data_IF_846970271979
#
_entry.id   IF_846970271979
#
_cell.length_a   1.000
_cell.length_b   1.000
_cell.length_c   1.000
_cell.angle_alpha   90.00
_cell.angle_beta   90.00
_cell.angle_gamma   90.00
#
_symmetry.space_group_name_H-M   'P 1'
#
loop_
_entity.id
_entity.type
_entity.pdbx_description
1 polymer ?
#
# COMPACT_ATOMS: atom_id res chain seq x y z
N UNK A 1 1.82 -31.68 -13.50
CA UNK A 1 1.55 -30.86 -12.50
C UNK A 1 0.62 -29.96 -12.69
N UNK A 2 -0.44 -29.86 -11.61
CA UNK A 2 -0.88 -28.91 -11.85
C UNK A 2 -0.80 -27.69 -10.71
N UNK A 3 -0.87 -26.26 -11.64
CA UNK A 3 -0.72 -25.05 -11.24
C UNK A 3 -1.62 -25.15 -10.03
N UNK A 4 -2.67 -25.08 -9.69
CA UNK A 4 -3.41 -24.89 -8.23
C UNK A 4 -2.49 -26.35 -7.17
N UNK A 5 -2.20 -27.20 -7.58
CA UNK A 5 -1.07 -28.15 -6.41
C UNK A 5 0.13 -27.28 -6.14
N UNK A 6 0.86 -26.53 -7.30
CA UNK A 6 1.53 -25.76 -6.99
C UNK A 6 1.41 -24.82 -5.78
N UNK A 7 -0.02 -23.97 -6.22
CA UNK A 7 -0.62 -22.86 -5.26
C UNK A 7 -0.70 -22.94 -3.41
N UNK A 8 -1.18 -24.23 -3.81
CA UNK A 8 -1.46 -24.94 -2.68
C UNK A 8 -0.59 -25.14 -2.37
N UNK A 9 0.79 -25.28 -2.05
CA UNK A 9 1.98 -25.81 -1.77
C UNK A 9 2.90 -24.52 -1.46
N UNK A 10 2.56 -23.57 -2.23
CA UNK A 10 3.11 -22.30 -1.58
C UNK A 10 2.82 -21.50 -0.39
N UNK A 11 0.94 -21.59 -0.61
CA UNK A 11 0.38 -21.42 0.71
C UNK A 11 0.85 -22.01 1.95
N UNK A 12 0.41 -23.28 2.11
CA UNK A 12 1.11 -24.06 2.75
C UNK A 12 2.51 -23.57 3.80
N UNK A 13 2.95 -23.62 2.88
CA UNK A 13 4.62 -23.32 3.28
C UNK A 13 4.77 -21.80 3.90
N UNK A 14 3.57 -21.21 3.82
CA UNK A 14 3.67 -19.63 3.98
C UNK A 14 5.02 -18.70 3.10
N UNK A 15 4.97 -19.29 1.44
CA UNK A 15 5.91 -18.69 0.80
C UNK A 15 5.09 -17.39 -0.15
N UNK A 16 5.72 -16.15 -0.19
CA UNK A 16 5.61 -15.00 -0.35
C UNK A 16 5.05 -14.83 -2.07
N UNK A 17 6.36 -15.93 -3.07
CA UNK A 17 5.79 -15.85 -4.37
C UNK A 17 6.06 -17.67 -4.76
N UNK A 18 5.94 -17.89 -6.19
CA UNK A 18 6.18 -19.16 -6.81
C UNK A 18 6.62 -18.32 -8.26
N UNK A 19 7.63 -18.83 -8.48
CA UNK A 19 8.86 -18.73 -9.50
C UNK A 19 8.50 -20.16 -10.79
N UNK A 20 8.08 -19.84 -11.58
CA UNK A 20 8.29 -20.69 -12.53
C UNK A 20 8.91 -20.07 -13.77
N UNK A 21 9.78 -20.76 -14.47
CA UNK A 21 10.77 -20.46 -14.77
C UNK A 21 11.46 -21.71 -16.08
N UNK A 22 11.35 -21.71 -17.61
CA UNK A 22 11.60 -23.04 -18.50
C UNK A 22 13.19 -23.13 -18.05
N UNK A 23 13.13 -24.35 -18.02
CA UNK A 23 14.64 -24.92 -17.67
C UNK A 23 14.69 -25.15 -16.32
N UNK A 24 14.11 -24.75 -15.47
CA UNK A 24 14.10 -24.83 -14.13
C UNK A 24 12.98 -25.94 -13.15
N UNK A 25 13.77 -26.30 -12.18
CA UNK A 25 12.26 -26.64 -11.51
C UNK A 25 11.33 -25.45 -10.78
N UNK A 26 10.38 -25.41 -10.22
CA UNK A 26 9.75 -24.58 -9.59
C UNK A 26 10.10 -24.20 -8.34
N UNK A 27 10.75 -23.01 -8.20
CA UNK A 27 10.58 -22.07 -7.17
C UNK A 27 9.77 -21.36 -5.98
N UNK A 28 9.91 -21.66 -4.57
CA UNK A 28 9.51 -20.81 -3.90
C UNK A 28 10.02 -19.31 -3.25
N UNK A 29 9.51 -18.52 -2.89
CA UNK A 29 10.67 -17.38 -2.06
C UNK A 29 9.88 -17.31 -0.48
N UNK A 30 10.80 -17.94 0.60
CA UNK A 30 10.28 -18.24 1.72
C UNK A 30 11.21 -17.18 2.64
N UNK A 31 10.89 -16.40 3.69
CA UNK A 31 11.87 -15.47 4.16
C UNK A 31 12.49 -14.67 3.95
N UNK A 32 12.48 -14.63 2.24
CA UNK A 32 13.23 -13.53 1.45
C UNK A 32 13.94 -14.56 0.57
N UNK A 33 14.12 -15.81 0.59
CA UNK A 33 15.00 -16.92 0.27
C UNK A 33 13.90 -17.44 -1.11
N UNK A 34 15.03 -17.26 -1.98
CA UNK A 34 14.57 -18.45 -3.28
C UNK A 34 14.85 -19.89 -3.09
N UNK A 35 14.08 -20.85 -3.10
CA UNK A 35 14.11 -22.47 -2.95
C UNK A 35 13.67 -22.68 -3.68
N UNK A 36 14.60 -24.06 -4.06
CA UNK A 36 13.88 -25.33 -5.03
C UNK A 36 13.00 -26.11 -4.48
N UNK A 37 12.06 -26.24 -5.22
CA UNK A 37 10.69 -27.11 -4.67
C UNK A 37 11.39 -28.80 -5.46
N UNK A 38 11.69 -29.62 -4.98
CA UNK A 38 12.24 -31.29 -5.51
C UNK A 38 11.13 -31.48 -6.28
N UNK A 39 11.31 -31.07 -7.74
CA UNK A 39 10.63 -31.58 -8.45
C UNK A 39 11.74 -31.07 -9.65
N UNK A 40 11.03 -31.68 -10.89
CA UNK A 40 11.94 -31.87 -12.57
C UNK A 40 11.71 -30.95 -12.67
N UNK A 41 12.75 -30.42 -13.71
CA UNK A 41 12.90 -28.85 -14.49
C UNK A 41 11.79 -29.08 -15.40
N UNK A 42 11.26 -27.84 -15.62
CA UNK A 42 9.71 -27.41 -16.36
C UNK A 42 10.39 -27.40 -17.97
N UNK A 43 9.70 -27.77 -19.04
CA UNK A 43 10.23 -27.44 -20.13
C UNK A 43 9.34 -26.04 -20.51
N UNK A 44 9.91 -25.39 -21.13
CA UNK A 44 8.73 -23.71 -21.93
C UNK A 44 7.11 -24.52 -22.21
N UNK A 45 6.82 -25.37 -22.32
CA UNK A 45 5.41 -25.85 -22.91
C UNK A 45 4.69 -25.91 -21.68
N UNK A 46 5.42 -26.89 -20.43
CA UNK A 46 4.76 -26.70 -19.34
C UNK A 46 4.51 -25.63 -18.90
N UNK A 47 5.04 -24.49 -18.66
CA UNK A 47 5.41 -23.63 -18.14
C UNK A 47 4.02 -22.40 -18.91
N UNK A 48 4.62 -22.56 -20.01
CA UNK A 48 3.53 -21.67 -20.72
C UNK A 48 1.84 -22.46 -20.57
N UNK A 49 1.54 -23.67 -20.58
CA UNK A 49 0.10 -24.75 -20.14
C UNK A 49 -0.52 -23.90 -19.01
N UNK A 50 0.46 -23.83 -17.78
CA UNK A 50 0.22 -24.06 -16.77
C UNK A 50 -0.15 -22.17 -16.78
N UNK A 51 0.99 -21.05 -16.87
CA UNK A 51 0.34 -20.20 -17.00
C UNK A 51 -1.14 -19.25 -18.28
N UNK A 52 -1.53 -19.86 -19.32
CA UNK A 52 -2.15 -20.52 -19.94
C UNK A 52 -3.73 -20.84 -19.08
N UNK A 53 -3.10 -21.81 -18.17
CA UNK A 53 -5.04 -22.33 -17.51
C UNK A 53 -5.36 -21.19 -16.95
N UNK A 54 -4.53 -20.10 -16.23
CA UNK A 54 -5.40 -18.87 -15.53
C UNK A 54 -5.39 -17.92 -16.05
N UNK A 55 -5.59 -17.87 -17.62
CA UNK A 55 -5.24 -16.68 -18.06
C UNK A 55 -6.66 -16.86 -18.38
N UNK A 56 -7.95 -15.44 -19.07
CA UNK A 56 -8.87 -15.53 -19.66
C UNK A 56 -8.47 -15.06 -20.94
N UNK A 57 -9.66 -15.03 -22.16
CA UNK A 57 -8.88 -14.93 -23.05
C UNK A 57 -8.76 -13.76 -23.97
N UNK A 58 -8.59 -12.83 -23.05
CA UNK A 58 -8.03 -11.18 -23.58
C UNK A 58 -6.95 -11.22 -22.72
N UNK A 59 -6.71 -11.72 -21.40
CA UNK A 59 -5.24 -11.88 -21.03
C UNK A 59 -4.15 -12.98 -22.02
N UNK A 60 -4.94 -14.37 -22.53
CA UNK A 60 -3.81 -14.71 -23.15
C UNK A 60 -3.39 -14.00 -24.51
N UNK A 61 -4.75 -13.28 -25.09
CA UNK A 61 -4.00 -12.56 -26.44
C UNK A 61 -3.00 -11.77 -26.13
N UNK A 62 -3.69 -10.67 -25.04
CA UNK A 62 -2.36 -9.20 -24.71
C UNK A 62 -1.00 -10.16 -24.86
N UNK A 63 -1.01 -11.62 -23.62
CA UNK A 63 0.20 -11.87 -23.69
C UNK A 63 0.86 -12.31 -25.07
N UNK A 64 0.24 -13.43 -25.65
CA UNK A 64 1.19 -13.36 -26.98
C UNK A 64 1.49 -11.74 -27.90
N UNK A 65 0.82 -10.99 -27.77
CA UNK A 65 1.21 -9.81 -28.54
C UNK A 65 2.23 -9.00 -27.87
N UNK A 66 2.18 -8.85 -26.58
CA UNK A 66 3.30 -8.03 -26.05
C UNK A 66 4.36 -8.83 -24.87
N UNK A 67 4.00 -10.30 -25.34
CA UNK A 67 4.99 -11.32 -24.67
C UNK A 67 5.41 -11.13 -22.79
N UNK A 68 4.44 -10.53 -22.27
CA UNK A 68 4.39 -9.99 -21.15
C UNK A 68 3.24 -9.85 -20.81
N UNK A 69 2.24 -10.42 -19.28
CA UNK A 69 1.30 -9.88 -18.96
C UNK A 69 0.85 -9.83 -17.23
N UNK A 70 0.35 -8.46 -17.23
CA UNK A 70 0.34 -8.90 -15.42
C UNK A 70 -1.09 -9.05 -14.62
N UNK A 71 -1.52 -9.77 -14.28
CA UNK A 71 -3.08 -9.91 -13.87
C UNK A 71 -3.31 -10.45 -12.58
N UNK A 72 -4.43 -10.64 -12.12
CA UNK A 72 -4.29 -11.60 -10.45
C UNK A 72 -5.95 -12.34 -11.01
N UNK A 73 -6.11 -13.37 -9.88
CA UNK A 73 -6.78 -14.17 -10.05
C UNK A 73 -6.68 -14.77 -8.61
N UNK A 74 -8.11 -15.72 -8.64
CA UNK A 74 -8.26 -16.30 -7.21
C UNK A 74 -8.48 -17.30 -7.11
N UNK A 75 -8.12 -18.55 -6.42
CA UNK A 75 -8.75 -19.83 -5.96
C UNK A 75 -9.74 -19.87 -5.29
N UNK A 76 -11.04 -19.90 -5.26
CA UNK A 76 -11.61 -20.48 -4.29
C UNK A 76 -11.43 -21.12 -2.93
N UNK A 77 -11.69 -20.79 -1.73
CA UNK A 77 -11.13 -21.31 -0.60
C UNK A 77 -9.46 -21.62 -0.36
N UNK A 78 -8.85 -20.92 -1.06
CA UNK A 78 -6.87 -21.38 -1.22
C UNK A 78 -6.44 -19.26 -0.93
N UNK A 79 -6.59 -18.78 -2.01
CA UNK A 79 -5.63 -17.70 -1.87
C UNK A 79 -6.28 -16.90 -3.03
N UNK A 80 -5.59 -15.26 -3.30
CA UNK A 80 -5.59 -14.57 -4.51
C UNK A 80 -4.44 -14.55 -4.80
N UNK A 81 -3.88 -14.94 -5.82
CA UNK A 81 -2.35 -14.40 -6.43
C UNK A 81 -2.32 -13.18 -7.36
N UNK A 82 -1.31 -12.45 -7.32
CA UNK A 82 -0.79 -11.48 -8.53
C UNK A 82 0.16 -12.38 -9.43
N UNK A 83 -0.14 -12.24 -10.84
CA UNK A 83 0.53 -12.93 -11.73
C UNK A 83 1.28 -12.07 -12.62
N UNK A 84 2.89 -12.14 -13.09
CA UNK A 84 3.35 -11.76 -13.88
C UNK A 84 3.94 -12.67 -14.44
N UNK A 85 3.56 -12.46 -15.98
CA UNK A 85 4.07 -13.86 -16.82
C UNK A 85 4.54 -13.12 -17.80
N UNK A 86 5.68 -13.73 -18.30
CA UNK A 86 6.78 -12.82 -19.19
C UNK A 86 7.51 -14.19 -20.25
N UNK A 87 8.21 -14.18 -21.09
CA UNK A 87 9.24 -14.32 -22.08
C UNK A 87 10.56 -14.23 -21.70
N UNK A 88 11.52 -15.02 -21.57
CA UNK A 88 12.79 -15.21 -21.44
C UNK A 88 13.38 -15.69 -22.45
N UNK A 89 14.98 -15.74 -22.39
CA UNK A 89 15.31 -16.87 -22.83
C UNK A 89 15.78 -18.08 -23.30
N UNK A 90 14.71 -18.61 -22.03
CA UNK A 90 14.63 -20.06 -22.09
C UNK A 90 13.08 -20.65 -22.40
N UNK A 91 12.52 -19.32 -22.41
CA UNK A 91 10.51 -19.82 -22.82
C UNK A 91 9.82 -18.64 -22.19
N UNK A 92 8.92 -19.57 -21.46
CA UNK A 92 7.95 -18.91 -20.67
C UNK A 92 8.28 -18.95 -19.53
N UNK A 93 8.00 -17.59 -18.56
CA UNK A 93 8.28 -17.26 -17.19
C UNK A 93 7.16 -16.82 -16.64
N UNK A 94 7.05 -17.04 -14.87
CA UNK A 94 5.79 -16.07 -14.38
C UNK A 94 6.39 -16.30 -12.60
N UNK A 95 6.04 -15.07 -12.19
CA UNK A 95 6.18 -14.75 -10.98
C UNK A 95 4.80 -14.51 -10.34
N UNK A 96 4.22 -15.36 -9.43
CA UNK A 96 2.85 -15.48 -8.67
C UNK A 96 3.11 -15.10 -7.20
N UNK A 97 2.55 -13.96 -6.70
CA UNK A 97 2.92 -13.11 -5.61
C UNK A 97 1.42 -13.78 -4.47
N UNK A 98 1.58 -14.33 -3.55
CA UNK A 98 0.60 -14.98 -3.01
C UNK A 98 -0.12 -13.50 -2.29
N UNK A 99 -1.54 -12.99 -2.28
CA UNK A 99 -2.31 -11.90 -1.79
C UNK A 99 -2.80 -12.71 -0.43
N UNK A 100 -2.18 -11.76 0.79
CA UNK A 100 -3.16 -12.13 1.96
C UNK A 100 -4.90 -12.45 2.48
N UNK A 101 -5.06 -13.71 2.49
CA UNK A 101 -6.69 -13.15 2.52
C UNK A 101 -6.99 -12.82 4.31
N UNK A 102 -6.07 -12.86 4.78
CA UNK A 102 -6.62 -12.45 6.37
C UNK A 102 -5.85 -11.08 6.45
N UNK A 103 -7.21 -9.92 6.76
CA UNK A 103 -6.46 -8.66 7.27
C UNK A 103 -5.99 -8.66 8.55
N UNK A 104 -5.32 -8.18 9.16
CA UNK A 104 -4.49 -7.65 10.41
C UNK A 104 -5.32 -6.47 11.00
N UNK A 105 -5.91 -6.53 12.23
CA UNK A 105 -6.02 -5.70 12.86
C UNK A 105 -5.13 -4.07 13.06
N UNK A 106 -5.57 -3.12 13.25
CA UNK A 106 -4.62 -1.88 13.72
C UNK A 106 -3.66 -2.81 15.24
N UNK A 107 -4.29 -3.14 15.93
CA UNK A 107 -4.02 -4.00 16.97
C UNK A 107 -2.55 -4.80 17.02
N UNK A 108 -3.20 -5.61 16.26
CA UNK A 108 -2.12 -6.84 14.98
C UNK A 108 -0.73 -6.15 15.27
N UNK A 109 -0.82 -5.51 14.09
CA UNK A 109 0.48 -4.27 13.34
C UNK A 109 1.12 -3.79 14.59
N UNK A 110 0.00 -3.61 15.91
CA UNK A 110 1.13 -2.46 16.95
C UNK A 110 0.96 -1.05 16.41
N UNK A 111 0.01 -0.77 15.88
CA UNK A 111 -0.33 0.67 15.56
C UNK A 111 -0.22 1.65 16.33
N UNK A 112 -0.18 2.84 16.09
CA UNK A 112 -0.14 4.11 17.39
C UNK A 112 -1.90 3.79 17.61
N UNK A 113 -2.23 4.56 19.05
CA UNK A 113 -3.70 4.56 18.85
C UNK A 113 -4.29 5.52 18.11
N UNK A 114 -4.03 6.62 17.68
CA UNK A 114 -4.37 8.34 16.49
C UNK A 114 -4.67 7.60 15.44
N UNK A 115 -3.84 6.24 14.99
CA UNK A 115 -4.67 5.83 13.95
C UNK A 115 -6.20 5.25 13.63
N UNK A 116 -6.40 4.59 14.60
CA UNK A 116 -8.00 4.73 14.89
C UNK A 116 -8.85 6.35 15.17
N UNK A 117 -8.21 6.67 15.15
CA UNK A 117 -8.92 8.41 15.56
C UNK A 117 -8.87 8.79 14.34
N UNK A 118 -7.73 8.76 13.36
CA UNK A 118 -7.69 9.03 11.89
C UNK A 118 -8.87 8.62 10.84
N UNK A 119 -8.70 7.14 11.33
CA UNK A 119 -10.05 6.15 10.53
C UNK A 119 -11.25 6.57 10.84
N UNK A 120 -11.55 7.20 11.99
CA UNK A 120 -12.75 7.61 12.75
C UNK A 120 -13.05 8.75 11.94
N UNK A 121 -12.31 9.80 11.45
CA UNK A 121 -12.50 11.05 10.79
C UNK A 121 -13.68 11.29 9.83
N UNK A 122 -14.49 11.93 9.85
CA UNK A 122 -15.69 12.26 8.94
C UNK A 122 -15.73 12.38 7.59
N UNK A 123 -14.25 12.81 7.32
CA UNK A 123 -14.19 13.44 6.12
C UNK A 123 -12.65 14.07 5.93
N UNK A 124 -11.98 14.21 5.24
CA UNK A 124 -10.73 14.65 4.61
C UNK A 124 -9.60 13.93 4.02
N UNK A 125 -8.48 14.34 4.06
CA UNK A 125 -7.63 13.29 3.14
C UNK A 125 -6.35 12.80 4.16
N UNK A 126 -6.31 11.43 4.76
CA UNK A 126 -4.87 10.83 4.81
C UNK A 126 -4.26 10.12 3.99
N UNK A 127 -3.04 10.68 4.14
CA UNK A 127 -2.18 10.16 3.69
C UNK A 127 -0.86 9.00 4.21
N UNK A 128 -0.69 7.52 3.50
CA UNK A 128 0.18 6.79 4.09
C UNK A 128 1.09 6.42 2.97
N UNK A 129 2.57 6.93 3.65
CA UNK A 129 3.32 6.80 2.44
C UNK A 129 5.00 6.22 2.87
N UNK A 130 5.68 6.20 2.40
CA UNK A 130 6.95 5.25 2.72
C UNK A 130 7.41 4.44 0.97
N UNK A 131 8.69 4.09 0.80
CA UNK A 131 9.09 3.20 -0.14
C UNK A 131 8.14 1.85 -0.65
N UNK A 132 8.47 1.50 -1.57
CA UNK A 132 8.22 0.06 -2.20
C UNK A 132 7.98 -0.80 -0.72
N UNK A 133 7.12 -1.78 -0.45
CA UNK A 133 7.53 -3.03 0.78
C UNK A 133 7.53 -2.16 2.34
N UNK A 134 7.42 -0.98 2.32
CA UNK A 134 7.41 -0.45 3.47
C UNK A 134 5.97 -0.82 4.54
N UNK A 135 4.78 -1.40 3.85
CA UNK A 135 3.75 -2.41 4.45
C UNK A 135 2.42 -0.91 4.62
N UNK A 136 2.73 0.20 3.36
CA UNK A 136 1.27 1.31 3.45
C UNK A 136 0.14 0.22 2.87
N UNK A 137 0.03 -0.65 2.11
CA UNK A 137 -1.00 -1.15 1.66
C UNK A 137 -1.68 -2.13 3.00
N UNK A 138 -0.52 -2.79 3.91
CA UNK A 138 -0.84 -3.69 4.99
C UNK A 138 -1.88 -2.86 6.02
N UNK A 139 -0.87 -1.39 6.45
CA UNK A 139 -1.59 -0.26 7.19
C UNK A 139 -3.12 0.15 6.95
N UNK A 140 -3.18 0.62 5.68
CA UNK A 140 -4.11 1.11 4.91
C UNK A 140 -5.61 -0.35 4.67
N UNK A 141 -5.23 -1.58 4.54
CA UNK A 141 -6.30 -2.68 4.72
C UNK A 141 -6.84 -3.02 6.52
N UNK A 142 -6.10 -2.36 7.25
CA UNK A 142 -6.24 -2.36 8.41
C UNK A 142 -6.97 -1.44 9.13
N UNK A 143 -6.70 -0.27 8.33
CA UNK A 143 -7.78 1.27 8.76
C UNK A 143 -9.37 1.18 8.20
N UNK A 144 -8.98 0.52 6.86
CA UNK A 144 -10.48 0.54 6.10
C UNK A 144 -10.91 -1.02 6.91
N UNK A 145 -10.46 -1.74 6.96
CA UNK A 145 -10.98 -3.07 8.54
C UNK A 145 -11.90 -2.79 9.95
N UNK A 146 -11.04 -1.21 10.38
CA UNK A 146 -11.79 -1.09 11.49
C UNK A 146 -13.16 0.10 11.13
N UNK A 147 -12.78 0.89 10.06
CA UNK A 147 -14.33 1.22 9.73
C UNK A 147 -15.20 0.22 9.16
N UNK A 148 -14.78 -0.77 8.43
CA UNK A 148 -15.72 -1.80 8.13
C UNK A 148 -16.25 -2.70 9.57
N UNK A 149 -15.81 -2.23 10.23
CA UNK A 149 -16.18 -3.24 11.75
C UNK A 149 -17.12 -2.21 12.74
N UNK A 150 -16.78 -1.10 12.58
CA UNK A 150 -17.56 -0.01 13.39
C UNK A 150 -18.46 0.99 12.81
N UNK A 151 -18.11 1.27 12.03
CA UNK A 151 -19.49 2.79 10.85
C UNK A 151 -20.35 1.47 9.87
N UNK A 152 -21.65 2.33 9.52
CA UNK A 152 -22.39 1.94 8.63
C UNK A 152 -22.13 2.82 7.60
N UNK A 153 -21.66 2.58 6.52
CA UNK A 153 -21.10 3.19 5.58
C UNK A 153 -20.88 3.14 4.03
N UNK A 154 -20.21 3.66 2.73
CA UNK A 154 -20.20 3.18 2.07
C UNK A 154 -18.44 2.92 1.67
N UNK A 155 -17.80 1.86 1.39
CA UNK A 155 -16.71 1.99 1.23
C UNK A 155 -16.16 1.81 -0.10
N UNK A 156 -15.48 2.78 -1.18
CA UNK A 156 -15.13 2.55 -2.44
C UNK A 156 -13.20 2.27 -2.47
N UNK A 157 -12.72 1.47 -2.94
CA UNK A 157 -11.76 1.05 -3.32
C UNK A 157 -11.07 1.61 -4.67
N UNK A 158 -10.01 2.41 -5.00
CA UNK A 158 -9.51 1.59 -6.78
C UNK A 158 -8.17 1.77 -6.66
N UNK A 159 -7.85 0.54 -6.66
CA UNK A 159 -6.44 0.09 -6.75
C UNK A 159 -5.58 -0.49 -8.23
N UNK A 160 -4.78 -0.35 -8.21
CA UNK A 160 -3.79 -1.08 -9.21
C UNK A 160 -2.24 -2.24 -8.62
N UNK A 161 -2.96 -3.50 -8.58
CA UNK A 161 -4.02 -3.95 -8.46
C UNK A 161 -4.35 -3.98 -7.08
N UNK A 162 -5.69 -4.63 -6.36
CA UNK A 162 -5.82 -4.93 -5.45
C UNK A 162 -5.48 -5.66 -4.58
N UNK A 163 -4.90 -5.21 -3.48
CA UNK A 163 -3.80 -6.60 -2.78
C UNK A 163 -4.29 -7.06 -1.42
N UNK A 164 -5.23 -6.26 -0.95
CA UNK A 164 -6.16 -6.84 -0.24
C UNK A 164 -8.09 -7.42 -0.58
N UNK A 165 -8.61 -8.64 -0.44
CA UNK A 165 -9.73 -8.43 -0.30
C UNK A 165 -10.84 -8.19 1.29
N UNK A 166 -11.70 -6.99 0.84
CA UNK A 166 -12.59 -6.45 1.83
C UNK A 166 -13.82 -7.42 1.95
N UNK A 167 -14.11 -8.58 2.33
CA UNK A 167 -15.69 -8.60 2.89
C UNK A 167 -16.77 -7.62 3.65
N UNK A 168 -17.57 -7.62 2.77
CA UNK A 168 -18.72 -6.79 3.68
C UNK A 168 -19.27 -6.68 5.14
N UNK A 169 -19.18 -5.85 6.24
CA UNK A 169 -19.16 -6.34 7.23
C UNK A 169 -20.54 -5.21 8.04
N UNK A 170 -20.52 -4.54 8.40
CA UNK A 170 -21.37 -3.06 8.95
C UNK A 170 -21.09 -2.06 7.44
N UNK A 171 -20.12 -1.27 6.70
CA UNK A 171 -20.11 -0.98 5.11
C UNK A 171 -20.29 -2.11 4.00
N UNK A 172 -20.62 -1.45 3.52
CA UNK A 172 -20.52 -2.02 1.86
C UNK A 172 -19.60 -1.72 1.38
N UNK A 173 -18.74 -2.59 0.69
CA UNK A 173 -17.44 -2.07 0.01
C UNK A 173 -17.04 -2.86 -1.59
N UNK A 174 -16.91 -1.67 -2.34
CA UNK A 174 -16.96 -1.56 -3.40
C UNK A 174 -15.66 -1.41 -4.38
N UNK A 175 -14.64 -2.64 -4.17
CA UNK A 175 -13.26 -2.65 -4.73
C UNK A 175 -13.10 -2.73 -6.56
N UNK A 176 -12.70 -1.45 -6.25
CA UNK A 176 -12.24 -1.32 -8.15
C UNK A 176 -10.67 -1.70 -8.43
N UNK A 177 -10.53 -2.72 -9.56
CA UNK A 177 -8.91 -3.08 -9.96
C UNK A 177 -8.89 -2.33 -11.18
N UNK A 178 -7.60 -0.96 -11.37
CA UNK A 178 -7.07 -0.44 -12.51
C UNK A 178 -7.11 -1.73 -14.15
N UNK A 179 -7.50 -1.68 -14.72
CA UNK A 179 -7.76 -2.68 -15.81
C UNK A 179 -8.61 -3.45 -16.32
N UNK A 180 -9.25 -4.17 -15.09
CA UNK A 180 -10.39 -5.30 -15.12
C UNK A 180 -12.16 -4.29 -15.00
N UNK A 181 -11.05 -3.40 -13.89
CA UNK A 181 -12.87 -2.80 -13.98
C UNK A 181 -12.77 -1.52 -13.97
N UNK A 182 -11.88 -0.52 -14.52
CA UNK A 182 -11.53 0.65 -14.53
C UNK A 182 -10.37 1.25 -15.60
N UNK A 183 -10.53 2.24 -16.58
CA UNK A 183 -9.69 2.02 -17.27
C UNK A 183 -8.59 2.89 -16.81
N UNK A 184 -8.62 3.82 -16.17
CA UNK A 184 -7.59 4.78 -15.02
C UNK A 184 -8.13 4.79 -13.87
N UNK A 185 -7.21 5.39 -12.65
CA UNK A 185 -7.81 6.29 -11.80
C UNK A 185 -8.81 7.51 -11.50
N UNK A 186 -7.85 8.10 -13.07
CA UNK A 186 -9.05 9.65 -12.71
C UNK A 186 -10.29 8.90 -13.35
N UNK A 187 -10.70 7.92 -14.23
CA UNK A 187 -12.29 7.88 -14.35
C UNK A 187 -12.71 6.84 -13.86
N UNK A 188 -12.35 6.18 -12.35
CA UNK A 188 -12.79 5.73 -11.05
C UNK A 188 -13.25 6.72 -10.38
N UNK A 189 -12.47 7.55 -10.54
CA UNK A 189 -12.55 8.56 -9.41
C UNK A 189 -13.48 9.88 -9.69
N UNK A 190 -13.66 9.88 -10.72
CA UNK A 190 -14.53 10.80 -11.25
C UNK A 190 -15.78 10.42 -11.15
N UNK A 191 -16.20 8.77 -11.58
CA UNK A 191 -17.44 7.84 -11.09
C UNK A 191 -17.62 8.15 -9.67
N UNK A 192 -16.29 7.61 -8.84
CA UNK A 192 -16.68 7.30 -7.40
C UNK A 192 -17.74 8.90 -6.55
N UNK A 193 -17.68 9.81 -7.26
CA UNK A 193 -17.97 10.91 -6.60
C UNK A 193 -19.81 10.32 -7.49
N UNK A 194 -20.16 9.60 -7.92
CA UNK A 194 -21.55 9.61 -8.07
C UNK A 194 -21.99 8.31 -7.72
N UNK A 195 -21.10 7.45 -6.73
CA UNK A 195 -21.43 6.16 -6.39
C UNK A 195 -21.46 6.12 -5.09
N UNK A 196 -22.16 7.01 -4.37
CA UNK A 196 -22.32 7.32 -2.63
C UNK A 196 -21.36 6.71 -1.55
N UNK A 197 -20.06 7.09 -2.07
CA UNK A 197 -19.04 6.39 -1.30
C UNK A 197 -18.93 7.80 0.00
N UNK A 198 -19.03 6.84 1.20
CA UNK A 198 -18.44 8.07 2.33
C UNK A 198 -17.02 8.02 2.74
N UNK A 199 -16.51 6.72 1.91
CA UNK A 199 -14.77 6.37 2.24
C UNK A 199 -14.15 6.40 0.93
N UNK A 200 -13.22 7.01 0.47
CA UNK A 200 -12.32 6.75 -0.91
C UNK A 200 -11.20 6.01 -0.35
N UNK A 201 -10.52 4.73 -1.16
CA UNK A 201 -9.36 4.61 -0.88
C UNK A 201 -8.60 4.67 -2.74
N UNK A 202 -7.68 5.58 -2.40
CA UNK A 202 -6.69 5.53 -4.05
C UNK A 202 -5.58 5.03 -3.75
N UNK A 203 -5.44 3.76 -3.98
CA UNK A 203 -4.20 3.08 -4.25
C UNK A 203 -2.72 3.68 -4.53
N UNK A 204 -2.86 4.41 -5.41
CA UNK A 204 -1.76 4.93 -5.50
C UNK A 204 -1.82 6.71 -6.43
N UNK A 205 -1.15 7.86 -5.62
CA UNK A 205 -1.78 8.95 -6.29
C UNK A 205 -0.41 9.07 -6.89
N UNK A 206 -0.26 9.14 -8.22
CA UNK A 206 1.02 9.46 -9.36
C UNK A 206 1.17 10.55 -10.06
N UNK A 207 -0.16 11.11 -10.56
CA UNK A 207 -0.56 12.54 -11.20
C UNK A 207 -1.56 12.94 -10.80
N UNK A 208 -1.06 14.46 -11.31
CA UNK A 208 -1.95 15.87 -11.31
C UNK A 208 -3.72 15.55 -11.08
N UNK A 209 -4.29 14.87 -11.97
CA UNK A 209 -5.31 14.39 -12.51
C UNK A 209 -5.84 13.45 -10.88
N UNK A 210 -5.40 12.16 -10.62
CA UNK A 210 -5.78 11.59 -9.99
C UNK A 210 -5.56 12.45 -8.17
N UNK A 211 -4.26 13.17 -8.25
CA UNK A 211 -4.27 13.85 -6.98
C UNK A 211 -5.13 15.15 -6.78
N UNK A 212 -5.55 16.09 -7.36
CA UNK A 212 -6.89 16.99 -8.07
C UNK A 212 -8.19 16.19 -7.75
N UNK A 213 -8.38 14.96 -8.35
CA UNK A 213 -10.13 14.58 -7.58
C UNK A 213 -9.73 13.97 -6.69
N UNK A 214 -8.67 13.23 -5.90
CA UNK A 214 -8.80 13.26 -4.67
C UNK A 214 -9.39 14.06 -3.63
N UNK A 215 -7.79 15.52 -3.78
CA UNK A 215 -8.38 16.60 -2.81
C UNK A 215 -9.90 16.87 -3.23
N UNK A 216 -10.50 16.68 -4.11
CA UNK A 216 -12.07 17.36 -4.36
C UNK A 216 -12.74 16.41 -3.80
N UNK A 217 -12.47 15.09 -3.67
CA UNK A 217 -13.53 14.65 -3.48
C UNK A 217 -13.66 14.45 -1.31
N UNK A 218 -12.19 14.73 -1.41
CA UNK A 218 -12.12 15.25 0.27
C UNK A 218 -12.57 16.35 0.83
N UNK A 219 -12.73 17.74 0.22
CA UNK A 219 -13.26 18.93 0.30
C UNK A 219 -15.06 18.94 0.29
N UNK A 220 -15.31 18.02 -0.61
CA UNK A 220 -16.40 17.93 -0.96
C UNK A 220 -17.58 17.24 0.48
N UNK A 221 -16.33 16.14 1.08
CA UNK A 221 -17.12 15.59 2.56
C UNK A 221 -16.83 14.06 2.39
N UNK A 222 -16.21 13.74 2.00
CA UNK A 222 -15.35 12.35 1.46
C UNK A 222 -14.32 11.90 2.60
N UNK A 223 -13.85 10.65 3.16
CA UNK A 223 -12.79 10.65 4.11
C UNK A 223 -11.93 9.39 2.92
N UNK A 224 -11.00 10.78 1.99
CA UNK A 224 -10.25 10.16 1.36
C UNK A 224 -8.74 9.36 1.98
N UNK A 225 -8.59 8.24 1.26
CA UNK A 225 -7.24 7.73 2.05
C UNK A 225 -6.26 7.83 1.02
N UNK A 226 -5.06 7.52 1.21
CA UNK A 226 -4.05 8.03 -0.49
C UNK A 226 -2.92 7.16 -0.27
N UNK A 227 -2.23 6.87 -1.17
CA UNK A 227 -0.57 6.49 -1.04
C UNK A 227 0.32 7.24 -1.83
N UNK A 228 1.66 7.40 -1.51
CA UNK A 228 2.83 7.89 -2.18
C UNK A 228 3.87 7.68 -1.95
N UNK A 229 5.11 7.98 -2.40
CA UNK A 229 6.36 7.20 -2.42
C UNK A 229 7.65 7.67 -1.46
N UNK A 230 6.93 8.89 -1.10
CA UNK A 230 7.78 9.76 -0.21
C UNK A 230 8.07 9.41 1.16
N UNK A 231 9.10 9.62 1.64
CA UNK A 231 10.04 9.46 3.13
C UNK A 231 9.73 10.12 4.29
N UNK A 232 8.44 10.78 4.33
CA UNK A 232 8.23 11.96 5.37
C UNK A 232 6.89 12.95 4.98
N UNK A 233 6.59 13.22 5.99
CA UNK A 233 5.15 13.77 6.11
C UNK A 233 5.82 15.88 4.94
N UNK A 234 6.69 16.26 5.59
CA UNK A 234 6.73 17.62 5.02
C UNK A 234 7.41 16.84 3.33
N UNK A 235 8.13 15.98 2.71
CA UNK A 235 8.36 15.90 1.61
C UNK A 235 7.00 14.96 0.48
N UNK A 236 5.55 14.57 1.40
CA UNK A 236 4.36 14.72 0.90
C UNK A 236 3.92 15.66 0.57
N UNK A 237 3.85 16.76 0.82
CA UNK A 237 3.42 18.24 1.15
C UNK A 237 3.90 18.89 -0.44
N UNK A 238 5.67 19.10 0.18
CA UNK A 238 5.91 19.13 -0.89
C UNK A 238 6.06 18.36 -2.69
N UNK A 239 5.69 16.78 -2.35
CA UNK A 239 5.04 16.19 -4.03
C UNK A 239 4.20 16.54 -4.32
N UNK A 240 3.29 16.60 -3.05
CA UNK A 240 1.96 16.94 -4.14
C UNK A 240 1.55 18.08 -4.54
N UNK A 241 2.35 19.49 -3.89
CA UNK A 241 2.03 20.98 -4.70
C UNK A 241 3.26 20.65 -5.77
N UNK A 242 4.37 20.22 -6.11
CA UNK A 242 5.14 20.54 -7.38
C UNK A 242 4.56 19.73 -8.13
N UNK A 243 3.47 18.59 -8.13
CA UNK A 243 2.99 18.21 -9.28
C UNK A 243 2.36 19.21 -10.20
N UNK A 244 1.63 20.62 -9.40
CA UNK A 244 0.72 21.45 -10.13
C UNK A 244 1.85 22.40 -11.07
N UNK A 245 1.12 22.85 -11.75
CA UNK A 245 1.25 24.11 -12.44
C UNK A 245 1.98 25.13 -11.19
N UNK A 246 3.24 26.52 -11.85
CA UNK A 246 3.14 27.49 -10.66
C UNK A 246 2.04 28.15 -10.36
N UNK A 247 1.32 28.53 -11.14
CA UNK A 247 -0.08 29.21 -11.22
C UNK A 247 -1.51 28.72 -10.14
N UNK A 248 -1.11 27.74 -10.09
CA UNK A 248 -2.11 26.86 -9.46
C UNK A 248 -1.35 26.74 -8.04
N UNK A 249 -0.37 26.48 -7.76
CA UNK A 249 0.23 25.95 -6.52
C UNK A 249 -0.47 26.85 -5.70
N UNK A 250 -0.48 28.31 -5.52
CA UNK A 250 -1.26 28.87 -4.41
C UNK A 250 -2.66 28.49 -4.09
N UNK A 251 -3.47 28.27 -4.76
CA UNK A 251 -4.40 27.25 -4.54
C UNK A 251 -4.80 26.03 -3.94
N UNK A 252 -3.81 25.58 -4.60
CA UNK A 252 -3.25 23.40 -3.64
C UNK A 252 -2.70 23.85 -2.68
N UNK A 253 -2.16 24.56 -2.24
CA UNK A 253 -1.42 24.53 -0.94
C UNK A 253 -3.33 25.15 0.14
N UNK A 254 -3.95 26.20 -0.28
CA UNK A 254 -5.15 26.19 0.00
C UNK A 254 -5.92 24.80 0.08
N UNK A 255 -6.32 24.15 -0.62
CA UNK A 255 -7.61 23.76 -0.52
C UNK A 255 -6.85 22.06 0.00
N UNK A 256 -5.34 22.09 -0.01
CA UNK A 256 -4.70 20.47 0.31
C UNK A 256 -4.42 21.70 2.27
N UNK A 257 -4.16 22.60 2.56
CA UNK A 257 -5.07 23.05 4.21
C UNK A 257 -5.86 22.81 4.84
N UNK A 258 -6.83 23.06 3.80
CA UNK A 258 -8.40 22.57 4.61
C UNK A 258 -8.49 21.40 4.94
N UNK A 259 -8.17 20.27 3.86
CA UNK A 259 -8.60 18.84 3.14
C UNK A 259 -7.94 17.76 4.31
N UNK A 260 -6.46 18.52 4.80
CA UNK A 260 -5.41 17.49 5.31
C UNK A 260 -5.90 16.80 6.48
N UNK A 261 -5.89 15.60 7.00
CA UNK A 261 -6.20 15.27 8.08
C UNK A 261 -5.38 14.70 8.49
N UNK A 262 -3.89 13.78 8.10
CA UNK A 262 -2.79 13.07 8.78
C UNK A 262 -2.62 12.69 7.77
N UNK A 263 -0.58 12.88 7.93
CA UNK A 263 0.15 12.06 6.86
C UNK A 263 0.57 11.17 7.94
N UNK A 264 0.79 9.73 7.42
CA UNK A 264 1.50 8.84 8.29
C UNK A 264 2.67 8.18 7.24
N UNK A 265 3.73 8.54 7.58
CA UNK A 265 5.00 8.28 6.66
C UNK A 265 5.82 6.91 7.03
N UNK A 266 6.07 5.79 6.27
CA UNK A 266 6.55 4.39 7.46
C UNK A 266 7.19 3.82 6.16
N UNK A 267 7.98 3.21 7.62
CA UNK A 267 9.00 2.48 7.29
C UNK A 267 9.18 0.86 7.72
N UNK A 268 9.95 -0.27 7.14
CA UNK A 268 9.81 -1.55 7.77
C UNK A 268 11.21 -1.77 8.87
N UNK A 269 10.99 -2.43 9.79
CA UNK A 269 12.40 -2.87 10.52
C UNK A 269 12.30 -4.27 10.49
N UNK A 270 13.62 -4.67 10.50
CA UNK A 270 13.73 -6.45 11.48
C UNK A 270 13.48 -6.14 13.17
N UNK A 271 12.74 -6.98 13.20
CA UNK A 271 12.85 -7.79 15.24
C UNK A 271 14.25 -8.00 15.18
N UNK A 272 14.48 -7.84 16.83
CA UNK A 272 15.67 -7.65 17.20
C UNK A 272 15.94 -9.55 17.60
N UNK A 273 14.73 -9.78 17.89
CA UNK A 273 14.74 -11.53 18.03
C UNK A 273 14.66 -12.59 16.36
N UNK A 274 14.53 -11.76 15.40
CA UNK A 274 14.54 -12.25 14.28
C UNK A 274 12.87 -12.92 13.73
N UNK A 275 11.73 -12.57 14.22
CA UNK A 275 10.79 -13.21 14.06
C UNK A 275 10.20 -12.63 12.72
N UNK A 276 10.41 -11.54 12.77
CA UNK A 276 9.55 -10.77 11.82
C UNK A 276 9.94 -9.05 11.66
N UNK A 277 8.98 -8.13 10.99
CA UNK A 277 9.32 -6.98 10.91
C UNK A 277 8.14 -6.29 11.59
N UNK A 278 8.69 -5.04 12.38
CA UNK A 278 7.69 -3.96 12.81
C UNK A 278 7.49 -2.53 11.80
N UNK A 279 6.60 -1.78 12.16
CA UNK A 279 6.74 -0.54 11.44
C UNK A 279 7.08 0.50 12.11
N UNK A 280 7.67 1.44 11.61
CA UNK A 280 8.12 2.73 12.67
C UNK A 280 7.35 3.72 11.51
N UNK A 281 7.34 4.43 11.99
CA UNK A 281 5.72 5.77 11.61
C UNK A 281 6.30 7.18 11.85
N UNK A 282 6.60 8.32 11.36
CA UNK A 282 6.43 9.52 11.68
C UNK A 282 4.88 9.96 11.15
N UNK A 283 4.17 10.32 11.98
CA UNK A 283 2.88 11.03 12.01
C UNK A 283 2.53 12.32 12.30
N UNK A 284 1.72 13.07 10.93
CA UNK A 284 1.89 14.46 11.15
C UNK A 284 0.06 14.44 10.81
N UNK A 285 -0.54 15.50 12.27
CA UNK A 285 -1.89 15.56 12.24
C UNK A 285 -1.97 16.79 11.59
N UNK A 286 -3.65 17.24 10.92
CA UNK A 286 -3.47 18.33 10.18
C UNK A 286 -4.20 19.48 11.56
N UNK A 287 -3.33 19.59 12.05
CA UNK A 287 -3.57 20.76 13.13
C UNK A 287 -3.35 21.91 12.83
N UNK A 288 -4.18 23.21 13.67
CA UNK A 288 -4.39 24.59 12.94
C UNK A 288 -2.80 25.05 12.37
N UNK A 289 -1.83 25.03 13.48
CA UNK A 289 -0.41 25.08 13.03
C UNK A 289 0.39 24.38 11.77
N UNK A 290 0.23 23.27 11.13
CA UNK A 290 0.30 22.65 10.39
C UNK A 290 -0.25 22.66 9.21
N UNK A 291 -1.61 23.03 9.32
CA UNK A 291 -2.40 23.73 8.21
C UNK A 291 -1.89 24.93 7.62
N UNK A 292 -1.41 26.18 8.40
CA UNK A 292 -0.99 27.19 8.11
C UNK A 292 0.67 27.37 7.79
N UNK A 293 1.45 26.17 8.01
CA UNK A 293 3.06 25.86 7.47
C UNK A 293 2.40 25.53 5.73
N UNK A 294 1.03 24.66 5.28
CA UNK A 294 0.96 23.83 3.84
C UNK A 294 0.79 25.94 3.53
N UNK A 295 -0.55 26.59 3.78
CA UNK A 295 -0.89 27.84 3.24
C UNK A 295 0.00 28.60 2.94
N UNK A 296 1.27 28.47 4.05
CA UNK A 296 2.14 30.07 3.89
C UNK A 296 3.75 29.27 3.22
N UNK A 297 3.61 28.16 2.45
CA UNK A 297 5.07 27.14 2.43
C UNK A 297 6.48 27.21 3.11
N UNK A 298 5.80 27.04 4.11
CA UNK A 298 6.94 26.84 4.95
C UNK A 298 7.28 25.16 5.65
N UNK A 299 7.47 24.25 4.68
CA UNK A 299 7.32 23.07 4.90
C UNK A 299 8.70 22.54 5.49
N UNK A 300 9.49 23.43 5.64
CA UNK A 300 10.80 23.09 6.33
C UNK A 300 10.69 23.18 7.94
N UNK A 301 9.73 24.04 8.53
CA UNK A 301 9.48 24.07 9.61
C UNK A 301 8.18 22.92 10.26
N UNK A 302 7.82 22.09 9.26
CA UNK A 302 7.12 20.99 10.01
C UNK A 302 7.42 19.89 10.57
N UNK A 303 8.86 19.67 10.51
CA UNK A 303 9.25 18.37 11.42
C UNK A 303 9.42 18.92 12.72
N UNK A 304 10.39 20.71 13.00
CA UNK A 304 9.89 21.32 14.68
C UNK A 304 8.03 21.08 15.09
N UNK A 305 7.19 21.40 14.16
CA UNK A 305 5.92 20.96 14.57
C UNK A 305 5.67 19.59 15.07
N UNK A 306 6.06 18.70 14.07
CA UNK A 306 5.42 17.08 14.19
C UNK A 306 6.28 17.01 15.59
N UNK A 307 7.92 17.12 16.01
CA UNK A 307 8.51 16.85 17.14
C UNK A 307 7.93 17.34 18.42
N UNK A 308 7.40 18.67 18.44
CA UNK A 308 6.83 18.99 19.30
C UNK A 308 5.21 18.80 20.00
N UNK A 309 4.45 18.19 18.97
CA UNK A 309 2.98 17.95 18.93
C UNK A 309 2.41 16.66 19.35
N UNK A 310 3.00 16.30 19.87
CA UNK A 310 3.13 14.36 20.64
C UNK A 310 1.30 14.68 21.15
N UNK A 311 1.05 15.80 21.96
CA UNK A 311 -0.16 15.88 21.98
C UNK A 311 -1.13 15.89 21.55
N UNK A 312 -0.90 15.66 20.40
CA UNK A 312 -1.73 15.55 19.28
C UNK A 312 -1.72 14.02 18.52
N UNK A 313 -1.05 13.23 18.97
CA UNK A 313 -0.93 12.06 18.58
C UNK A 313 0.41 12.09 17.40
N UNK A 314 1.04 13.34 17.15
CA UNK A 314 2.26 13.50 16.24
C UNK A 314 3.69 12.98 16.95
N UNK A 315 4.14 12.27 15.92
CA UNK A 315 5.80 12.12 16.56
C UNK A 315 6.29 11.62 15.08
N UNK A 316 7.76 12.09 15.19
CA UNK A 316 8.78 12.08 14.41
C UNK A 316 9.45 10.27 14.58
N UNK A 317 9.82 10.16 13.00
CA UNK A 317 10.59 8.71 12.88
C UNK A 317 11.54 8.30 13.64
N UNK A 318 12.37 9.21 13.90
CA UNK A 318 13.41 8.82 14.88
C UNK A 318 12.61 8.47 16.66
N UNK A 319 11.54 9.63 16.90
CA UNK A 319 10.77 9.49 17.79
C UNK A 319 10.42 7.82 18.24
N UNK A 320 10.02 7.45 17.66
CA UNK A 320 9.03 6.03 17.26
C UNK A 320 10.24 5.32 17.27
N UNK A 321 11.38 5.29 16.16
CA UNK A 321 12.86 4.85 16.10
C UNK A 321 13.46 4.22 17.98
N UNK A 322 13.28 5.32 18.60
CA UNK A 322 14.12 5.54 19.70
C UNK A 322 13.16 4.84 20.75
N UNK A 323 11.80 5.05 20.61
CA UNK A 323 10.68 4.00 21.07
C UNK A 323 10.54 2.33 21.09
N UNK A 324 11.27 1.83 19.81
CA UNK A 324 11.13 0.28 19.50
C UNK A 324 12.10 0.00 19.79
N UNK A 325 13.21 0.96 20.11
CA UNK A 325 14.88 0.50 20.48
C UNK A 325 14.92 0.08 21.91
N UNK A 326 14.25 1.43 22.86
CA UNK A 326 13.73 1.67 24.35
C UNK A 326 13.19 0.11 25.03
N UNK A 327 12.10 0.07 23.70
CA UNK A 327 11.14 -1.54 24.45
C UNK A 327 12.02 -2.66 23.80
N UNK A 328 13.10 -2.51 23.43
CA UNK A 328 13.95 -3.58 22.68
C UNK A 328 13.08 -4.54 21.94
N UNK A 329 12.28 -3.92 20.82
CA UNK A 329 11.80 -4.15 19.85
C UNK A 329 12.92 -4.44 18.26
N UNK A 330 13.63 -3.46 18.31
CA UNK A 330 14.16 -2.87 17.15
C UNK A 330 16.04 -3.09 17.95
N UNK A 331 16.91 -3.38 16.91
CA UNK A 331 17.96 -3.17 17.32
C UNK A 331 18.96 -1.60 17.57
N UNK A 332 19.69 -1.10 17.68
CA UNK A 332 20.19 0.38 17.38
C UNK A 332 20.59 0.41 16.19
N UNK A 333 21.19 -0.60 15.37
CA UNK A 333 22.22 -0.68 14.48
C UNK A 333 21.30 -0.56 13.14
N UNK A 334 19.32 -1.70 13.59
CA UNK A 334 18.57 -1.77 12.57
C UNK A 334 17.83 0.00 12.49
N UNK A 335 17.97 0.19 13.49
CA UNK A 335 17.05 1.73 13.67
C UNK A 335 17.76 2.90 13.24
N UNK A 336 19.42 3.02 13.58
CA UNK A 336 20.34 3.83 12.85
C UNK A 336 20.42 4.09 11.20
N UNK A 337 20.17 2.71 11.03
CA UNK A 337 19.93 2.92 9.30
C UNK A 337 18.47 3.15 8.93
N UNK A 338 17.66 3.46 9.36
CA UNK A 338 16.37 4.34 8.78
C UNK A 338 16.67 5.84 9.84
N UNK A 339 16.95 5.88 10.71
CA UNK A 339 16.75 7.51 11.44
C UNK A 339 16.95 8.87 10.20
N UNK A 340 16.98 9.34 10.87
CA UNK A 340 16.82 11.03 10.13
C UNK A 340 18.36 11.09 10.97
N UNK A 341 18.25 11.36 12.15
CA UNK A 341 19.74 11.80 12.70
C UNK A 341 20.07 10.41 13.58
N UNK A 342 21.50 9.85 12.80
CA UNK A 342 22.35 9.12 13.17
C UNK A 342 22.58 8.92 14.69
N UNK A 343 23.10 9.68 14.84
CA UNK A 343 23.55 10.54 16.00
C UNK A 343 22.45 9.84 17.58
N UNK A 344 21.35 9.84 17.03
CA UNK A 344 20.61 9.72 18.28
C UNK A 344 20.52 7.91 18.70
N UNK A 345 20.84 7.45 18.09
CA UNK A 345 21.06 5.34 17.90
C UNK A 345 23.16 5.31 18.00
N UNK A 346 23.37 5.72 18.69
CA UNK A 346 25.01 5.35 19.56
C UNK A 346 25.06 4.01 20.28
#
# INVERSE_FOLDING_TARGET
>A
MDISELLAFVVKNKASDLHLSSGLPPMIRVHGDIRRINLPAMEHKDVHHMVYDIMNDGQRKFYEENLECDFSFAIPNLARFRVNAFVQLRGAAAVMRTIPSKIQSLEDLKCPPIFKEIADTPRGMCLVTGPTGSGKSTTLAAMVNHINENEFGHILTVEDPIEFVHDSKKCLINQREIGPHSLSFANALRSALREDPDVILVGEMRDLETIRLAMTAAETGHLVFGTLHTSSAAKTIDRIIDVFPADEKEMVRAMLSESLRAVISQTLLKTKDGSGRVAAHEVMIGTPAIRNLIREAKVAQMYSAIQTGQSFGMQTLDQNLQDLVKRNIVSSDEARGKAANKDNFK
#
